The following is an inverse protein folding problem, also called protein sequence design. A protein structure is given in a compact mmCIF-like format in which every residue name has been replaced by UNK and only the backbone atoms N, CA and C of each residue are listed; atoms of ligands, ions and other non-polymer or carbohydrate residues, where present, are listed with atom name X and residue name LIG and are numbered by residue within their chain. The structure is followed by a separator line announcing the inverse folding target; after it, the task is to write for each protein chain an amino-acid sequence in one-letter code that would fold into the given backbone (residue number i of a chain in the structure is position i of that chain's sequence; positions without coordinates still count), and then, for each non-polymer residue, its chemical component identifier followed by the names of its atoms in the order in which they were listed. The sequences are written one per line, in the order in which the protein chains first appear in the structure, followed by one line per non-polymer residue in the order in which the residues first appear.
data_IF_341123649452
#
_entry.id   IF_341123649452
#
_cell.length_a   1.000
_cell.length_b   1.000
_cell.length_c   1.000
_cell.angle_alpha   90.00
_cell.angle_beta   90.00
_cell.angle_gamma   90.00
#
_symmetry.space_group_name_H-M   'P 1'
#
loop_
_entity.id
_entity.type
_entity.pdbx_description
1 polymer ?
#
# COMPACT_ATOMS: atom_id res chain seq x y z
N UNK A 1 46.92 -24.46 12.95
CA UNK A 1 46.54 -23.25 12.80
C UNK A 1 46.45 -22.93 11.12
N UNK A 2 46.83 -24.10 10.05
CA UNK A 2 46.52 -24.57 9.34
C UNK A 2 45.35 -25.38 8.57
N UNK A 3 44.56 -25.97 9.46
CA UNK A 3 43.58 -26.56 9.43
C UNK A 3 42.10 -25.54 9.30
N UNK A 4 42.57 -24.80 10.60
CA UNK A 4 41.57 -23.87 10.77
C UNK A 4 41.55 -22.57 9.90
N UNK A 5 41.71 -22.40 9.20
CA UNK A 5 42.03 -21.28 8.00
C UNK A 5 41.44 -21.86 6.74
N UNK A 6 41.60 -23.42 6.63
CA UNK A 6 40.47 -24.14 5.38
C UNK A 6 39.08 -24.02 5.81
N UNK A 7 38.90 -24.52 7.07
CA UNK A 7 37.09 -24.03 7.69
C UNK A 7 36.23 -22.88 7.31
N UNK A 8 37.62 -21.61 7.70
CA UNK A 8 37.00 -20.52 7.65
C UNK A 8 36.73 -20.66 5.70
N UNK A 9 37.46 -20.71 5.12
CA UNK A 9 37.41 -20.69 3.79
C UNK A 9 36.47 -21.55 2.69
N UNK A 10 36.19 -22.83 3.55
CA UNK A 10 35.08 -23.28 3.49
C UNK A 10 33.97 -22.97 3.52
N UNK A 11 33.24 -22.55 4.59
CA UNK A 11 32.35 -21.63 5.46
C UNK A 11 31.84 -20.55 4.43
N UNK A 12 33.34 -19.66 3.87
CA UNK A 12 33.14 -18.37 2.72
C UNK A 12 32.45 -18.79 1.79
N UNK A 13 32.66 -19.84 1.22
CA UNK A 13 32.50 -20.74 -0.15
C UNK A 13 30.83 -21.02 -0.17
N UNK A 14 30.88 -21.82 1.08
CA UNK A 14 29.37 -22.02 0.93
C UNK A 14 28.34 -20.90 1.11
N UNK A 15 28.70 -19.73 1.78
CA UNK A 15 28.30 -18.67 2.13
C UNK A 15 27.48 -17.71 0.92
N UNK A 16 28.76 -17.70 0.17
CA UNK A 16 28.42 -17.29 -1.49
C UNK A 16 27.89 -18.23 -2.44
N UNK A 17 28.20 -19.40 -2.22
CA UNK A 17 27.08 -19.95 -3.51
C UNK A 17 25.82 -20.50 -3.24
N UNK A 18 25.53 -20.25 -1.73
CA UNK A 18 24.22 -20.00 -1.54
C UNK A 18 23.30 -18.93 -1.98
N UNK A 19 24.20 -17.76 -1.67
CA UNK A 19 23.85 -15.74 -2.07
C UNK A 19 23.43 -16.23 -3.19
N UNK A 20 24.41 -16.62 -4.47
CA UNK A 20 24.19 -16.91 -5.77
C UNK A 20 23.08 -17.36 -6.50
N UNK A 21 22.43 -18.82 -5.97
CA UNK A 21 21.44 -19.40 -6.47
C UNK A 21 20.17 -18.64 -6.19
N UNK A 22 20.61 -18.03 -4.41
CA UNK A 22 18.80 -17.44 -4.47
C UNK A 22 19.27 -16.59 -5.64
N UNK A 23 19.79 -15.68 -6.38
CA UNK A 23 20.13 -14.11 -7.28
C UNK A 23 19.69 -15.08 -8.09
N UNK A 24 20.09 -16.05 -8.69
CA UNK A 24 20.00 -16.79 -9.88
C UNK A 24 18.51 -17.34 -9.94
N UNK A 25 17.92 -17.86 -8.83
CA UNK A 25 16.57 -17.85 -8.68
C UNK A 25 15.65 -17.02 -8.93
N UNK A 26 15.64 -15.73 -8.36
CA UNK A 26 15.06 -14.61 -8.50
C UNK A 26 15.11 -13.53 -9.87
N UNK A 27 16.23 -13.66 -10.20
CA UNK A 27 16.26 -13.00 -11.79
C UNK A 27 15.71 -14.19 -13.25
N UNK A 28 15.62 -16.22 -12.54
CA UNK A 28 14.62 -16.76 -13.97
C UNK A 28 13.56 -16.43 -13.23
N UNK A 29 12.87 -15.97 -12.48
CA UNK A 29 11.55 -15.74 -12.27
C UNK A 29 10.74 -14.64 -12.34
N UNK A 30 11.83 -13.40 -12.61
CA UNK A 30 11.74 -12.39 -12.48
C UNK A 30 11.41 -12.26 -14.24
N UNK A 31 12.23 -13.31 -15.18
CA UNK A 31 12.34 -13.46 -16.11
C UNK A 31 10.59 -14.38 -16.72
N UNK A 32 10.43 -14.75 -15.78
CA UNK A 32 9.19 -15.97 -16.30
C UNK A 32 7.97 -15.13 -16.00
N UNK A 33 8.08 -14.17 -15.17
CA UNK A 33 6.58 -13.27 -14.82
C UNK A 33 6.89 -12.19 -15.67
N UNK A 34 7.85 -11.65 -16.35
CA UNK A 34 7.78 -10.74 -17.50
C UNK A 34 7.62 -11.51 -19.03
N UNK A 35 8.05 -12.89 -19.09
CA UNK A 35 7.28 -13.25 -20.12
C UNK A 35 5.71 -13.64 -20.18
N UNK A 36 5.02 -14.24 -18.72
CA UNK A 36 3.64 -14.38 -18.43
C UNK A 36 2.79 -12.74 -18.33
N UNK A 37 3.90 -12.16 -18.07
CA UNK A 37 2.64 -10.60 -18.15
C UNK A 37 2.99 -10.24 -19.76
N UNK A 38 4.06 -10.62 -20.61
CA UNK A 38 3.69 -10.18 -22.25
C UNK A 38 2.94 -11.14 -22.43
N UNK A 39 2.60 -12.05 -22.12
CA UNK A 39 1.43 -13.42 -22.78
C UNK A 39 -0.01 -12.74 -22.68
N UNK A 40 -0.04 -12.11 -21.14
CA UNK A 40 -2.02 -11.35 -20.94
C UNK A 40 -1.48 -9.93 -21.26
N UNK A 41 -1.07 -9.55 -22.12
CA UNK A 41 -1.23 -7.92 -22.01
C UNK A 41 -1.25 -7.78 -23.67
N UNK A 42 -1.36 -8.62 -24.35
CA UNK A 42 -1.15 -8.82 -26.15
C UNK A 42 -2.54 -8.30 -26.80
N UNK A 43 -3.86 -7.91 -25.69
CA UNK A 43 -5.07 -7.36 -26.83
C UNK A 43 -5.70 -5.89 -26.15
N UNK A 44 -5.24 -4.48 -26.17
CA UNK A 44 -5.63 -3.37 -27.21
C UNK A 44 -4.34 -2.24 -27.53
N UNK A 45 -4.42 -2.33 -28.68
CA UNK A 45 -3.90 -1.32 -29.27
C UNK A 45 -4.15 0.27 -28.53
N UNK A 46 -2.98 0.86 -28.06
CA UNK A 46 -3.07 2.30 -27.60
C UNK A 46 -2.41 1.98 -25.80
N UNK A 47 -2.04 1.34 -25.46
CA UNK A 47 -1.73 1.30 -24.13
C UNK A 47 0.20 1.35 -24.64
N UNK A 48 0.82 1.97 -24.06
CA UNK A 48 2.19 1.81 -24.00
C UNK A 48 2.96 0.76 -23.02
N UNK A 49 2.19 -0.18 -23.18
CA UNK A 49 3.03 -1.48 -22.57
C UNK A 49 4.44 -1.26 -22.98
N UNK A 50 5.41 -0.77 -21.54
CA UNK A 50 6.38 -0.45 -21.91
C UNK A 50 7.50 -1.34 -22.66
N UNK A 51 8.81 -1.53 -23.10
CA UNK A 51 9.78 -2.80 -23.18
C UNK A 51 9.82 -3.61 -22.35
N UNK A 52 10.08 -4.75 -22.25
CA UNK A 52 10.26 -5.78 -21.49
C UNK A 52 11.34 -5.41 -20.31
N UNK A 53 12.36 -4.99 -21.20
CA UNK A 53 13.33 -4.05 -20.51
C UNK A 53 13.10 -2.86 -19.35
N UNK A 54 11.69 -2.79 -19.37
CA UNK A 54 11.56 -1.44 -18.21
C UNK A 54 10.44 -2.14 -17.25
N UNK A 55 10.04 -3.22 -16.98
CA UNK A 55 9.54 -4.31 -16.04
C UNK A 55 10.78 -4.54 -15.04
N UNK A 56 11.95 -4.64 -15.41
CA UNK A 56 13.24 -4.67 -14.41
C UNK A 56 12.86 -3.77 -13.31
N UNK A 57 12.49 -2.40 -13.61
CA UNK A 57 12.48 -1.37 -12.66
C UNK A 57 11.38 -1.54 -11.68
N UNK A 58 10.10 -2.20 -12.15
CA UNK A 58 9.49 -2.09 -10.93
C UNK A 58 10.32 -4.11 -10.25
N UNK A 59 10.35 -3.41 -8.89
CA UNK A 59 11.08 -3.95 -7.65
C UNK A 59 9.57 -4.82 -6.84
N UNK A 60 10.25 -5.76 -6.60
CA UNK A 60 9.31 -6.65 -5.58
C UNK A 60 9.75 -7.73 -5.64
N UNK A 61 9.26 -8.56 -4.73
CA UNK A 61 9.73 -10.66 -4.19
C UNK A 61 8.62 -11.20 -4.05
N UNK A 62 9.08 -11.91 -4.88
CA UNK A 62 8.23 -13.26 -5.20
C UNK A 62 8.00 -14.12 -4.16
N UNK A 63 6.94 -14.59 -3.33
CA UNK A 63 6.59 -15.46 -2.11
C UNK A 63 5.76 -16.19 -2.90
N UNK A 64 5.84 -17.86 -2.59
CA UNK A 64 4.81 -18.53 -2.76
C UNK A 64 3.70 -19.33 -1.62
N UNK A 65 2.67 -19.03 -1.98
CA UNK A 65 1.73 -19.02 -0.91
C UNK A 65 1.86 -20.44 -0.33
N UNK A 66 2.70 -20.76 0.52
CA UNK A 66 2.87 -22.22 1.36
C UNK A 66 1.13 -21.95 2.12
N UNK A 67 0.12 -22.38 1.97
CA UNK A 67 -0.91 -22.45 2.63
C UNK A 67 -1.29 -21.43 4.06
N UNK A 68 -1.32 -20.11 4.18
CA UNK A 68 -2.38 -19.82 4.95
C UNK A 68 -3.65 -20.26 5.19
N UNK A 69 -3.61 -21.42 5.93
CA UNK A 69 -5.23 -22.30 6.05
C UNK A 69 -5.46 -21.35 7.20
N UNK A 70 -6.11 -20.56 6.45
CA UNK A 70 -7.06 -19.90 7.69
C UNK A 70 -8.08 -20.82 7.45
N UNK A 71 -8.76 -21.31 8.74
CA UNK A 71 -10.21 -22.01 8.86
C UNK A 71 -11.37 -21.87 8.27
N UNK A 72 -11.58 -21.34 6.98
CA UNK A 72 -12.46 -20.12 6.83
C UNK A 72 -13.56 -20.13 7.13
N UNK A 73 -14.27 -21.35 7.88
CA UNK A 73 -15.23 -21.98 7.92
C UNK A 73 -16.19 -20.59 8.99
N UNK A 74 -15.12 -20.02 9.63
CA UNK A 74 -15.79 -18.79 10.97
C UNK A 74 -15.64 -17.73 11.00
N UNK A 75 -14.65 -17.17 9.88
CA UNK A 75 -13.46 -16.08 9.94
C UNK A 75 -14.68 -14.74 8.83
N UNK A 76 -14.76 -13.72 9.74
CA UNK A 76 -15.84 -12.48 9.20
C UNK A 76 -15.07 -11.34 8.61
N UNK A 77 -15.08 -10.49 7.62
CA UNK A 77 -14.08 -9.68 6.82
C UNK A 77 -13.01 -9.96 6.48
N UNK A 78 -11.96 -9.33 5.87
CA UNK A 78 -10.67 -9.66 4.92
C UNK A 78 -9.76 -8.91 5.62
N UNK A 79 -8.45 -9.09 5.35
CA UNK A 79 -7.20 -8.07 5.93
C UNK A 79 -6.80 -7.52 4.38
N UNK A 80 -7.45 -7.95 3.10
CA UNK A 80 -7.43 -7.03 1.79
C UNK A 80 -8.63 -6.06 1.84
N UNK A 81 -8.17 -4.91 0.76
CA UNK A 81 -8.57 -3.61 0.97
C UNK A 81 -9.75 -3.81 0.04
N UNK A 82 -9.94 -4.22 -0.83
CA UNK A 82 -10.16 -4.38 -2.39
C UNK A 82 -11.30 -6.39 -1.70
N UNK A 83 -12.24 -6.92 -2.40
CA UNK A 83 -13.04 -7.81 -1.70
C UNK A 83 -12.77 -8.42 -2.79
N UNK A 84 -12.31 -8.86 -3.87
CA UNK A 84 -12.16 -9.82 -4.93
C UNK A 84 -10.16 -9.50 -5.34
N UNK A 85 -10.23 -10.58 -5.43
CA UNK A 85 -8.51 -10.53 -5.96
C UNK A 85 -8.02 -9.90 -7.21
N UNK A 86 -9.00 -9.38 -8.39
CA UNK A 86 -8.83 -9.66 -9.44
C UNK A 86 -9.15 -8.03 -9.73
N UNK A 87 -7.90 -7.02 -9.50
CA UNK A 87 -8.61 -5.49 -9.75
C UNK A 87 -7.83 -5.06 -10.87
N UNK A 88 -8.03 -4.37 -11.84
CA UNK A 88 -7.13 -3.44 -12.64
C UNK A 88 -6.53 -2.04 -11.95
N UNK A 89 -5.08 -2.06 -12.15
CA UNK A 89 -4.21 -1.00 -11.47
C UNK A 89 -3.24 -0.38 -12.71
N UNK A 90 -2.87 0.92 -12.17
CA UNK A 90 -2.04 0.97 -12.67
C UNK A 90 -0.44 1.08 -11.59
N UNK A 91 0.53 0.97 -12.00
CA UNK A 91 1.85 1.22 -10.96
C UNK A 91 2.79 2.66 -11.94
N UNK A 92 3.22 3.47 -10.79
CA UNK A 92 3.53 4.85 -11.82
C UNK A 92 5.17 4.78 -11.15
N UNK A 93 5.78 4.97 -12.46
CA UNK A 93 7.42 4.67 -12.10
C UNK A 93 8.33 5.68 -12.89
N UNK A 94 8.77 7.19 -12.27
CA UNK A 94 9.65 7.56 -13.48
C UNK A 94 8.80 8.27 -14.38
N UNK A 95 7.78 8.93 -14.11
CA UNK A 95 6.77 9.55 -15.35
C UNK A 95 6.32 8.46 -15.80
N UNK A 96 6.33 7.45 -15.90
CA UNK A 96 5.46 6.09 -16.80
C UNK A 96 4.66 5.28 -15.92
N UNK A 97 3.63 4.97 -16.50
CA UNK A 97 2.61 4.18 -16.14
C UNK A 97 2.43 2.74 -16.73
N UNK A 98 2.47 2.27 -15.82
CA UNK A 98 2.17 0.40 -15.95
C UNK A 98 0.88 -0.13 -15.79
N UNK A 99 -0.05 -0.69 -16.79
CA UNK A 99 -0.84 -1.33 -16.09
C UNK A 99 -0.84 -2.88 -15.71
N UNK A 100 -1.37 -3.14 -15.07
CA UNK A 100 -1.96 -4.18 -14.02
C UNK A 100 -2.88 -4.29 -14.43
N UNK A 101 -3.54 -6.09 -14.35
CA UNK A 101 -4.48 -6.71 -14.67
C UNK A 101 -4.76 -6.76 -13.34
N UNK A 102 -4.53 -7.49 -12.45
CA UNK A 102 -4.59 -8.08 -11.27
C UNK A 102 -3.26 -7.35 -9.92
N UNK A 103 -4.46 -6.73 -9.17
CA UNK A 103 -3.24 -6.01 -7.92
C UNK A 103 -4.33 -5.90 -7.03
N UNK A 104 -4.00 -6.24 -5.42
CA UNK A 104 -4.70 -5.98 -4.87
C UNK A 104 -3.78 -5.49 -3.36
N UNK A 105 -4.08 -4.88 -2.17
CA UNK A 105 -3.48 -3.94 -1.44
C UNK A 105 -3.78 -5.50 0.05
N UNK A 106 -2.62 -5.84 0.46
CA UNK A 106 -2.80 -6.70 2.30
C UNK A 106 -2.64 -5.36 2.98
N UNK A 107 -3.49 -5.14 3.91
CA UNK A 107 -3.62 -3.85 4.85
C UNK A 107 -2.94 -4.74 5.96
N UNK A 108 -3.15 -5.38 6.63
CA UNK A 108 -2.11 -6.29 7.73
C UNK A 108 -0.35 -6.41 7.18
N UNK A 109 -0.08 -6.44 6.01
CA UNK A 109 1.51 -6.27 5.59
C UNK A 109 1.83 -4.97 5.02
N UNK A 110 0.53 -3.97 4.57
CA UNK A 110 0.69 -2.86 4.55
C UNK A 110 1.96 -3.10 3.05
N UNK A 111 0.83 -4.39 2.08
CA UNK A 111 1.91 -4.78 0.98
C UNK A 111 1.02 -4.51 -0.18
N UNK A 112 1.38 -4.36 -1.50
CA UNK A 112 0.85 -4.52 -2.46
C UNK A 112 1.03 -5.65 -3.47
N UNK A 113 0.41 -6.58 -3.80
CA UNK A 113 0.43 -7.63 -4.13
C UNK A 113 -0.21 -8.21 -5.60
N UNK A 114 0.35 -8.96 -6.34
CA UNK A 114 -0.31 -9.28 -7.58
C UNK A 114 0.00 -10.89 -7.65
N UNK A 115 -1.43 -11.71 -7.55
CA UNK A 115 -1.55 -13.39 -7.60
C UNK A 115 -0.89 -14.00 -9.34
N UNK A 116 -0.24 -14.38 -9.10
CA UNK A 116 0.53 -15.25 -10.15
C UNK A 116 0.02 -16.21 -10.11
N UNK A 117 0.30 -17.66 -11.37
CA UNK A 117 0.09 -18.76 -11.55
C UNK A 117 0.80 -19.54 -10.51
N UNK A 118 0.13 -20.53 -9.98
CA UNK A 118 0.32 -21.54 -9.70
C UNK A 118 0.72 -21.17 -8.14
N UNK A 119 -0.35 -20.51 -7.15
CA UNK A 119 -0.04 -20.07 -5.64
C UNK A 119 0.87 -19.01 -5.49
N UNK A 120 1.74 -18.18 -6.13
CA UNK A 120 2.86 -17.37 -5.98
C UNK A 120 1.83 -15.86 -6.49
N UNK A 121 2.88 -15.02 -5.19
CA UNK A 121 2.17 -14.06 -5.24
C UNK A 121 3.50 -12.77 -5.72
N UNK A 122 3.29 -11.94 -6.09
CA UNK A 122 4.72 -10.56 -6.89
C UNK A 122 3.87 -9.78 -5.33
N UNK A 123 4.76 -9.43 -4.16
CA UNK A 123 4.81 -8.27 -3.45
C UNK A 123 5.76 -7.08 -4.16
N UNK A 124 5.14 -6.28 -4.40
CA UNK A 124 5.82 -4.68 -4.25
C UNK A 124 6.22 -4.29 -3.92
N UNK A 125 7.94 -2.95 -4.21
CA UNK A 125 8.24 -2.63 -2.77
C UNK A 125 8.39 -1.23 -3.54
N UNK A 126 8.40 -0.31 -3.02
CA UNK A 126 8.02 1.13 -3.37
C UNK A 126 9.55 1.97 -3.57
N UNK A 127 10.69 1.49 -3.34
CA UNK A 127 11.84 1.83 -3.70
C UNK A 127 12.21 2.43 -5.31
N UNK A 128 11.12 2.12 -6.17
CA UNK A 128 11.47 2.73 -7.62
C UNK A 128 9.67 2.65 -8.10
N UNK A 129 8.99 2.59 -7.24
CA UNK A 129 7.52 3.30 -7.65
C UNK A 129 7.04 4.21 -6.56
N UNK A 130 6.51 5.10 -7.80
CA UNK A 130 5.91 6.30 -7.34
C UNK A 130 4.55 6.25 -6.12
N UNK A 131 3.91 6.07 -7.03
CA UNK A 131 2.08 5.40 -6.65
C UNK A 131 1.66 4.33 -7.33
N UNK A 132 0.90 3.88 -6.60
CA UNK A 132 -0.18 2.80 -7.00
C UNK A 132 -1.59 3.22 -7.19
N UNK A 133 -2.58 2.98 -8.28
CA UNK A 133 -3.87 3.14 -8.20
C UNK A 133 -4.60 2.16 -8.60
N UNK A 134 -5.61 2.01 -8.07
CA UNK A 134 -6.75 1.02 -7.97
C UNK A 134 -7.85 0.97 -8.04
N UNK A 135 -8.65 0.84 -8.67
CA UNK A 135 -10.41 1.53 -8.46
C UNK A 135 -10.55 3.30 -8.42
N UNK A 136 -9.02 3.89 -8.87
CA UNK A 136 -9.32 5.36 -9.29
C UNK A 136 -9.10 6.03 -7.44
N UNK A 137 -8.51 4.96 -6.82
CA UNK A 137 -7.89 5.31 -5.14
C UNK A 137 -6.25 5.20 -5.64
N UNK A 138 -5.89 6.20 -5.27
CA UNK A 138 -4.15 6.58 -5.26
C UNK A 138 -3.50 5.79 -3.85
N UNK A 139 -2.26 5.60 -4.21
CA UNK A 139 -1.40 4.77 -3.20
C UNK A 139 -0.31 5.30 -2.91
N UNK A 140 0.76 5.97 -2.22
CA UNK A 140 1.76 5.98 -2.04
C UNK A 140 2.68 5.70 -0.68
N UNK A 141 4.01 5.24 -0.35
CA UNK A 141 4.60 4.92 0.69
C UNK A 141 5.05 6.47 1.23
N UNK A 142 4.98 6.59 2.64
CA UNK A 142 5.28 7.86 3.12
C UNK A 142 5.65 7.40 4.49
N UNK A 143 6.71 7.97 5.18
CA UNK A 143 7.59 8.15 6.50
C UNK A 143 6.12 8.11 7.37
N UNK A 144 5.60 6.98 8.34
CA UNK A 144 4.59 7.24 9.34
C UNK A 144 5.74 7.31 11.18
N UNK A 145 5.41 8.61 11.51
CA UNK A 145 6.44 8.72 12.22
C UNK A 145 5.79 8.05 14.22
N UNK A 146 4.45 7.64 13.72
CA UNK A 146 4.06 7.27 14.94
C UNK A 146 4.39 5.62 15.11
N UNK A 147 4.81 5.11 13.91
CA UNK A 147 5.26 3.51 13.75
C UNK A 147 7.04 3.32 13.21
N UNK A 148 7.74 4.56 13.29
CA UNK A 148 9.27 4.83 12.33
C UNK A 148 9.81 4.05 11.53
N UNK A 149 8.13 3.63 10.85
CA UNK A 149 8.93 3.50 9.46
C UNK A 149 8.02 3.74 8.02
N UNK A 150 8.48 3.62 6.79
CA UNK A 150 7.90 3.92 5.73
C UNK A 150 6.24 3.08 5.38
N UNK A 151 5.37 3.87 5.39
CA UNK A 151 3.82 3.00 4.96
C UNK A 151 3.02 3.42 4.48
N UNK A 152 2.13 2.20 3.52
CA UNK A 152 1.20 2.86 2.52
C UNK A 152 0.34 4.10 3.13
N UNK A 153 0.13 4.86 1.97
CA UNK A 153 -1.07 5.85 2.40
C UNK A 153 -1.74 6.25 1.04
N UNK A 154 -3.37 6.25 1.18
CA UNK A 154 -3.76 6.55 0.30
C UNK A 154 -4.13 7.76 0.46
N UNK A 155 -3.54 8.57 -1.08
CA UNK A 155 -4.08 9.77 -1.23
C UNK A 155 -5.15 10.08 -1.55
N UNK A 156 -5.90 11.14 -0.60
CA UNK A 156 -7.09 11.86 -0.75
C UNK A 156 -7.18 12.77 -1.37
N UNK A 157 -5.98 13.80 -1.05
CA UNK A 157 -5.72 14.89 -2.08
C UNK A 157 -4.21 15.60 -1.81
N UNK A 158 -3.54 15.56 -2.87
CA UNK A 158 -2.50 16.21 -3.25
C UNK A 158 -2.18 17.37 -3.19
N UNK A 159 -1.29 18.45 -2.18
CA UNK A 159 -1.36 19.91 -2.65
C UNK A 159 -0.23 20.18 -2.19
N UNK A 160 0.05 21.82 -2.89
CA UNK A 160 1.52 22.53 -2.35
C UNK A 160 1.63 22.50 -0.69
N UNK A 161 0.86 23.11 -0.14
CA UNK A 161 0.97 23.50 1.19
C UNK A 161 0.44 22.23 2.08
N UNK A 162 -0.84 21.38 1.77
CA UNK A 162 -1.24 21.01 2.37
C UNK A 162 -2.08 19.28 1.74
N UNK A 163 -1.42 18.40 2.24
CA UNK A 163 -1.80 16.92 1.98
C UNK A 163 -2.73 16.51 2.61
N UNK A 164 -3.43 15.36 2.43
CA UNK A 164 -4.33 14.97 3.07
C UNK A 164 -4.04 13.00 2.64
N UNK A 165 -4.39 12.34 3.46
CA UNK A 165 -3.64 10.75 3.32
C UNK A 165 -5.00 10.40 4.21
N UNK A 166 -5.25 8.85 4.08
CA UNK A 166 -5.69 8.06 4.30
C UNK A 166 -5.02 6.49 4.92
N UNK A 167 -5.02 6.30 6.13
CA UNK A 167 -3.96 5.04 6.19
C UNK A 167 -5.18 3.82 6.35
N UNK A 168 -4.98 2.66 6.09
CA UNK A 168 -5.78 1.35 6.61
C UNK A 168 -5.10 1.06 7.23
N UNK A 169 -6.21 0.22 8.22
CA UNK A 169 -5.58 -0.50 9.50
C UNK A 169 -6.25 -1.84 9.68
N UNK A 170 -5.59 -3.07 10.06
CA UNK A 170 -6.68 -4.36 10.07
C UNK A 170 -6.39 -4.70 11.63
N UNK A 171 -7.24 -5.01 11.99
CA UNK A 171 -7.13 -5.87 13.57
C UNK A 171 -8.20 -7.06 13.71
N UNK A 172 -7.27 -8.29 13.84
CA UNK A 172 -8.08 -9.68 13.96
C UNK A 172 -8.37 -9.68 15.38
N UNK A 173 -9.89 -9.75 15.90
CA UNK A 173 -10.48 -10.48 16.82
C UNK A 173 -10.94 -11.52 17.10
N UNK A 174 -10.46 -12.20 18.04
CA UNK A 174 -11.02 -13.76 18.26
C UNK A 174 -12.31 -13.88 18.56
N UNK A 175 -12.92 -15.04 18.26
CA UNK A 175 -14.11 -15.23 18.66
C UNK A 175 -14.63 -15.67 20.29
N UNK A 176 -15.10 -16.13 20.89
CA UNK A 176 -15.58 -16.17 21.86
C UNK A 176 -16.78 -17.16 22.08
N UNK A 177 -15.76 -18.37 22.70
CA UNK A 177 -16.86 -19.96 22.69
C UNK A 177 -17.58 -19.39 24.04
N UNK A 178 -17.46 -18.27 25.29
CA UNK A 178 -18.26 -17.99 26.15
C UNK A 178 -19.55 -17.16 25.81
N UNK A 179 -20.80 -17.47 26.20
CA UNK A 179 -22.31 -17.30 26.05
C UNK A 179 -22.46 -15.90 26.17
N UNK A 180 -21.42 -15.40 27.25
CA UNK A 180 -21.48 -14.17 27.84
C UNK A 180 -21.03 -12.74 27.27
N UNK A 181 -20.07 -13.27 25.99
CA UNK A 181 -19.77 -12.61 24.76
C UNK A 181 -20.19 -12.75 23.79
N UNK A 182 -21.05 -12.26 23.36
CA UNK A 182 -22.02 -12.47 21.71
C UNK A 182 -20.99 -12.46 20.64
N UNK A 183 -20.56 -12.99 20.39
CA UNK A 183 -18.93 -13.02 19.73
C UNK A 183 -18.92 -14.72 18.98
N UNK A 184 -19.65 -15.61 18.36
CA UNK A 184 -19.31 -17.00 18.18
C UNK A 184 -17.88 -17.25 16.79
N UNK A 185 -17.93 -16.09 15.82
CA UNK A 185 -17.08 -16.46 15.29
C UNK A 185 -15.91 -15.29 15.24
N UNK A 186 -14.63 -15.71 14.41
CA UNK A 186 -13.30 -14.36 14.53
C UNK A 186 -13.70 -13.38 13.70
N UNK A 187 -13.23 -12.34 13.68
CA UNK A 187 -13.38 -11.42 12.29
C UNK A 187 -12.02 -10.43 12.28
N UNK A 188 -11.75 -10.33 11.17
CA UNK A 188 -10.95 -9.18 10.48
C UNK A 188 -11.75 -7.52 10.75
N UNK A 189 -11.76 -6.85 11.19
CA UNK A 189 -12.01 -5.64 11.58
C UNK A 189 -11.30 -4.25 11.19
N UNK A 190 -11.33 -3.60 10.11
CA UNK A 190 -10.83 -2.81 9.22
C UNK A 190 -10.88 -1.54 9.89
N UNK A 191 -9.87 -0.29 9.62
CA UNK A 191 -10.36 1.03 10.12
C UNK A 191 -9.11 2.02 9.54
N UNK A 192 -9.85 2.68 9.04
CA UNK A 192 -9.45 4.00 8.80
C UNK A 192 -9.26 5.30 9.84
N UNK A 193 -7.78 5.82 9.19
CA UNK A 193 -7.34 6.87 9.96
C UNK A 193 -6.81 8.39 8.97
N UNK A 194 -7.63 9.57 9.18
CA UNK A 194 -6.79 10.32 8.35
C UNK A 194 -5.55 10.63 8.99
N UNK A 195 -4.61 11.72 7.62
CA UNK A 195 -3.29 12.32 8.31
C UNK A 195 -3.66 13.50 7.59
N UNK A 196 -2.59 14.65 7.96
CA UNK A 196 -2.55 16.19 7.25
C UNK A 196 -1.27 16.27 7.21
N UNK A 197 -0.14 16.45 5.86
CA UNK A 197 1.00 16.87 6.18
C UNK A 197 1.07 18.27 5.63
N UNK A 198 1.60 18.95 6.36
CA UNK A 198 1.72 20.53 6.24
C UNK A 198 3.46 20.55 6.71
N UNK A 199 4.13 21.56 5.36
CA UNK A 199 5.34 21.70 5.43
C UNK A 199 6.21 20.21 5.72
N UNK A 200 5.92 19.66 4.39
CA UNK A 200 6.89 17.68 5.44
C UNK A 200 6.71 17.03 6.58
N UNK A 201 5.36 18.04 7.30
CA UNK A 201 5.77 16.77 8.37
C UNK A 201 4.50 16.55 8.60
N UNK A 202 4.05 15.23 8.76
CA UNK A 202 3.00 14.07 8.62
C UNK A 202 2.29 14.36 10.08
N UNK A 203 1.06 14.64 10.64
CA UNK A 203 0.25 13.86 11.69
C UNK A 203 -1.05 13.33 11.46
N UNK A 204 -1.73 13.09 12.41
CA UNK A 204 -3.21 12.15 12.90
C UNK A 204 -4.04 13.59 12.69
N UNK A 205 -4.73 13.27 11.83
CA UNK A 205 -5.88 14.54 11.45
C UNK A 205 -6.63 14.24 12.62
N UNK A 206 -7.41 14.85 13.36
CA UNK A 206 -8.66 14.78 14.39
C UNK A 206 -9.78 15.09 13.11
N UNK A 207 -10.88 14.53 13.10
CA UNK A 207 -12.09 15.36 12.08
C UNK A 207 -13.00 16.21 13.03
N UNK A 208 -12.80 16.23 14.01
CA UNK A 208 -13.31 17.55 14.77
C UNK A 208 -13.08 18.72 14.23
N UNK A 209 -13.82 19.78 14.16
CA UNK A 209 -13.95 21.17 13.69
C UNK A 209 -12.53 21.71 14.28
N UNK A 210 -12.83 21.82 15.76
CA UNK A 210 -11.66 22.58 16.73
C UNK A 210 -10.33 21.73 16.40
N UNK A 211 -9.84 20.91 15.56
CA UNK A 211 -8.97 20.19 15.89
C UNK A 211 -8.45 20.78 14.24
N UNK A 212 -9.54 20.65 13.28
CA UNK A 212 -8.87 21.03 11.53
C UNK A 212 -8.31 22.68 11.66
N UNK A 213 -9.54 23.75 12.54
CA UNK A 213 -9.05 24.86 12.05
C UNK A 213 -8.13 25.39 13.57
N UNK A 214 -7.35 24.34 14.18
CA UNK A 214 -6.34 24.97 14.80
C UNK A 214 -4.71 24.18 14.12
N UNK A 215 -5.07 24.06 12.81
CA UNK A 215 -4.17 23.66 11.95
C UNK A 215 -3.15 25.08 11.29
N UNK A 216 -4.74 25.73 11.42
CA UNK A 216 -4.19 27.46 10.46
C UNK A 216 -4.10 28.94 11.70
N UNK A 217 -3.35 28.85 11.07
CA UNK A 217 -3.28 30.58 11.90
C UNK A 217 -4.45 31.32 12.12
N UNK A 218 -4.77 32.48 13.02
CA UNK A 218 -6.36 33.31 13.13
C UNK A 218 -6.93 33.84 12.05
N UNK A 219 -5.69 34.39 10.88
CA UNK A 219 -6.15 34.88 10.05
C UNK A 219 -6.74 33.48 8.48
N UNK A 220 -6.37 32.89 8.14
CA UNK A 220 -6.86 31.68 7.88
C UNK A 220 -7.15 30.74 8.38
N UNK A 221 -7.45 31.03 9.86
CA UNK A 221 -8.72 30.03 10.82
C UNK A 221 -10.26 30.53 10.25
N UNK A 222 -9.90 32.10 10.33
CA UNK A 222 -11.34 32.90 9.88
C UNK A 222 -11.99 32.53 8.76
N UNK A 223 -11.24 32.18 7.50
CA UNK A 223 -11.54 31.92 6.13
C UNK A 223 -12.06 30.59 6.12
N UNK A 224 -11.51 29.66 6.89
CA UNK A 224 -11.55 27.90 6.71
C UNK A 224 -12.84 27.71 7.20
N UNK A 225 -13.64 28.87 8.90
CA UNK A 225 -14.34 28.38 9.40
C UNK A 225 -15.52 28.96 8.90
N UNK A 226 -15.56 30.26 8.21
CA UNK A 226 -16.67 30.25 6.98
C UNK A 226 -17.00 29.54 5.90
N UNK A 227 -15.90 29.06 5.29
CA UNK A 227 -15.94 28.38 4.21
C UNK A 227 -16.70 26.56 4.36
N UNK A 228 -16.20 26.03 5.68
CA UNK A 228 -16.65 24.81 6.12
C UNK A 228 -18.79 25.83 6.71
N UNK A 229 -19.19 26.45 7.24
CA UNK A 229 -20.12 27.14 7.25
C UNK A 229 -20.90 27.31 6.19
N UNK A 230 -20.65 28.27 5.28
CA UNK A 230 -21.04 28.60 3.91
C UNK A 230 -21.05 27.10 2.91
N UNK A 231 -20.67 26.16 2.74
CA UNK A 231 -20.61 24.94 1.98
C UNK A 231 -21.89 23.83 2.80
N UNK A 232 -21.95 24.34 3.68
CA UNK A 232 -22.52 23.23 4.73
C UNK A 232 -21.70 22.05 4.82
N UNK A 233 -20.29 22.09 4.76
CA UNK A 233 -19.44 21.05 4.76
C UNK A 233 -19.23 19.94 6.00
N UNK A 234 -19.58 18.50 6.02
CA UNK A 234 -19.59 17.75 6.59
C UNK A 234 -17.98 16.72 6.79
N UNK A 235 -17.46 17.25 7.83
CA UNK A 235 -15.72 16.90 8.02
C UNK A 235 -15.35 15.52 8.16
N UNK A 236 -16.91 14.70 8.44
CA UNK A 236 -16.30 13.42 8.47
C UNK A 236 -17.21 12.31 7.08
N UNK A 237 -17.57 13.17 6.11
CA UNK A 237 -17.58 13.19 4.30
C UNK A 237 -16.17 13.34 3.95
N UNK A 238 -15.51 12.13 3.45
CA UNK A 238 -14.23 12.28 2.70
C UNK A 238 -14.43 13.34 1.57
N UNK A 239 -15.32 13.14 1.02
CA UNK A 239 -15.73 14.53 -0.21
C UNK A 239 -15.35 15.84 0.35
N UNK A 240 -16.00 15.83 1.51
CA UNK A 240 -16.18 17.49 1.91
C UNK A 240 -15.09 17.99 2.79
N UNK A 241 -14.42 16.55 3.11
CA UNK A 241 -13.14 16.81 3.36
C UNK A 241 -11.88 17.14 2.50
N UNK A 242 -12.17 16.51 1.52
CA UNK A 242 -11.08 16.59 0.30
C UNK A 242 -11.56 18.37 -0.24
N UNK A 243 -12.61 18.79 -0.33
CA UNK A 243 -13.14 20.46 -0.97
C UNK A 243 -12.59 21.14 -0.08
N UNK A 244 -12.68 20.80 1.49
CA UNK A 244 -11.71 21.80 2.38
C UNK A 244 -10.43 22.03 2.05
N UNK A 245 -9.62 20.56 2.17
CA UNK A 245 -8.14 20.70 2.18
C UNK A 245 -8.28 21.56 0.83
N UNK A 246 -8.63 20.97 -0.33
CA UNK A 246 -8.79 21.85 -1.92
C UNK A 246 -8.54 23.65 -1.57
N UNK A 247 -9.65 23.92 -0.68
CA UNK A 247 -9.79 25.37 -0.73
C UNK A 247 -8.71 26.00 0.41
N UNK A 248 -8.13 24.52 1.35
CA UNK A 248 -6.94 25.59 2.00
C UNK A 248 -5.57 25.85 1.52
N UNK A 249 -5.24 25.35 0.11
CA UNK A 249 -4.24 25.22 -0.60
C UNK A 249 -4.45 26.61 -1.56
N UNK A 250 -5.90 26.92 -1.51
CA UNK A 250 -5.88 28.26 -2.17
C UNK A 250 -5.87 29.57 -1.46
N UNK A 251 -5.38 29.52 -0.65
CA UNK A 251 -6.17 30.96 0.50
C UNK A 251 -4.51 31.11 1.42
#
# INVERSE_FOLDING_TARGET
MKKFILFLSFLFIISTTFSQGWVESLQLFQKDFIENLNGSLVSEQNTMIGNPNEWSKIMGVFYQFDDIRFDDRHLEGSIFLFDNEDHPGRVYIDNKVYKMENINYNIENDQFFTKIENDSVFIYTFETIDKISIKNREFKEIYDPYLNKESVFEIIYEGDNISLFKKHTVRFIAGSDNPMVNRSSSEFKQKQRYYIEQGKKISKLNLKKSSILNLFDTKSRIKVKDYIRDNKLSLKKEYDLRKLIYFCNTI
#
